data_IF_799509391778
#
_entry.id   IF_799509391778
#
_cell.length_a   1.000
_cell.length_b   1.000
_cell.length_c   1.000
_cell.angle_alpha   90.00
_cell.angle_beta   90.00
_cell.angle_gamma   90.00
#
_symmetry.space_group_name_H-M   'P 1'
#
loop_
_entity.id
_entity.type
_entity.pdbx_description
1 polymer ?
#
# COMPACT_ATOMS: atom_id res chain seq x y z
N UNK A 1 -21.93 -13.11 6.42
CA UNK A 1 -20.25 -13.66 6.54
C UNK A 1 -19.14 -13.00 5.39
N UNK A 2 -17.88 -12.51 6.41
CA UNK A 2 -17.20 -12.09 5.61
C UNK A 2 -15.73 -12.69 5.50
N UNK A 3 -15.31 -13.04 4.20
CA UNK A 3 -14.00 -14.34 3.66
C UNK A 3 -12.75 -13.55 4.02
N UNK A 4 -11.92 -13.81 4.55
CA UNK A 4 -10.87 -12.78 4.73
C UNK A 4 -10.15 -13.17 3.56
N UNK A 5 -9.17 -11.84 2.48
CA UNK A 5 -8.64 -12.13 1.55
C UNK A 5 -7.37 -12.95 1.71
N UNK A 6 -6.84 -13.16 3.44
CA UNK A 6 -5.48 -13.18 3.34
C UNK A 6 -5.52 -14.83 4.03
N UNK A 7 -6.29 -15.42 4.28
CA UNK A 7 -6.08 -17.26 4.48
C UNK A 7 -7.89 -17.72 4.27
N UNK A 8 -8.42 -16.81 3.55
CA UNK A 8 -9.58 -17.26 3.75
C UNK A 8 -10.71 -18.03 4.63
N UNK A 9 -10.30 -17.30 5.77
CA UNK A 9 -11.00 -17.73 7.10
C UNK A 9 -12.79 -16.79 6.90
N UNK A 10 -14.00 -17.53 7.05
CA UNK A 10 -14.89 -16.94 7.31
C UNK A 10 -14.82 -16.27 8.53
N UNK A 11 -15.14 -15.08 8.79
CA UNK A 11 -15.26 -14.09 9.80
C UNK A 11 -16.88 -13.66 9.70
N UNK A 12 -17.43 -13.49 10.56
CA UNK A 12 -18.84 -12.72 11.53
C UNK A 12 -18.83 -11.28 10.27
N UNK A 13 -20.02 -10.85 9.98
CA UNK A 13 -20.47 -9.56 9.77
C UNK A 13 -20.28 -8.42 10.65
N UNK A 14 -19.59 -7.35 10.66
CA UNK A 14 -18.81 -6.03 10.89
C UNK A 14 -17.71 -6.72 11.90
N UNK A 15 -17.25 -7.61 11.70
CA UNK A 15 -15.43 -7.98 12.41
C UNK A 15 -14.55 -7.13 11.21
N UNK A 16 -13.55 -6.25 12.29
CA UNK A 16 -13.06 -5.42 11.54
C UNK A 16 -11.44 -6.04 11.40
N UNK A 17 -11.61 -7.25 11.72
CA UNK A 17 -10.59 -8.37 12.09
C UNK A 17 -10.36 -9.59 11.49
N UNK A 18 -9.76 -10.46 11.50
CA UNK A 18 -9.79 -11.34 11.11
C UNK A 18 -9.41 -12.38 12.13
N UNK A 19 -10.09 -13.58 12.92
CA UNK A 19 -9.92 -13.86 13.97
C UNK A 19 -8.87 -14.80 13.75
N UNK A 20 -8.50 -15.56 12.94
CA UNK A 20 -7.52 -17.11 12.35
C UNK A 20 -5.78 -15.97 11.78
N UNK A 21 -5.99 -15.01 10.99
CA UNK A 21 -4.56 -14.40 10.67
C UNK A 21 -4.74 -13.35 11.30
N UNK A 22 -5.33 -12.35 12.16
CA UNK A 22 -5.14 -10.87 12.43
C UNK A 22 -5.05 -9.62 11.30
N UNK A 23 -5.54 -10.13 10.10
CA UNK A 23 -5.31 -9.03 8.83
C UNK A 23 -6.71 -8.29 8.88
N UNK A 24 -6.73 -7.07 8.71
CA UNK A 24 -7.52 -6.16 8.69
C UNK A 24 -8.97 -6.32 7.88
N UNK A 25 -10.36 -6.53 7.97
CA UNK A 25 -11.36 -6.79 7.58
C UNK A 25 -11.61 -5.88 6.63
N UNK A 26 -12.30 -5.39 5.49
CA UNK A 26 -13.06 -4.14 5.20
C UNK A 26 -14.80 -4.19 6.02
N UNK A 27 -14.29 -2.87 6.46
CA UNK A 27 -15.44 -2.45 7.69
C UNK A 27 -16.42 -2.22 6.32
N UNK A 28 -17.95 -2.60 7.29
CA UNK A 28 -19.03 -2.63 6.19
C UNK A 28 -20.09 -1.72 7.18
N UNK A 29 -20.64 -0.98 6.21
CA UNK A 29 -21.91 -0.29 7.02
C UNK A 29 -23.37 -0.58 6.32
N UNK A 30 -24.54 -0.18 7.31
CA UNK A 30 -25.63 0.08 6.18
C UNK A 30 -26.16 1.03 6.12
N UNK A 31 -26.94 1.63 4.54
CA UNK A 31 -27.18 2.60 4.13
C UNK A 31 -28.66 3.31 5.01
N UNK A 32 -28.34 4.55 5.67
CA UNK A 32 -29.76 4.64 6.48
C UNK A 32 -30.83 4.55 5.93
N UNK A 33 -31.05 5.33 4.38
CA UNK A 33 -31.55 5.67 3.14
C UNK A 33 -32.61 4.61 2.56
N UNK A 34 -31.54 3.24 2.57
CA UNK A 34 -32.37 1.89 1.83
C UNK A 34 -31.90 0.70 2.59
N UNK A 35 -31.04 0.57 3.69
CA UNK A 35 -30.86 -1.00 4.40
C UNK A 35 -29.68 -1.61 3.78
N UNK A 36 -29.12 -0.97 1.74
CA UNK A 36 -28.18 -1.63 1.72
C UNK A 36 -26.85 -2.17 2.56
N UNK A 37 -25.74 -2.72 1.95
CA UNK A 37 -24.96 -2.79 2.79
C UNK A 37 -23.65 -2.15 2.01
N UNK A 38 -22.87 -1.39 2.69
CA UNK A 38 -21.89 -0.66 1.67
C UNK A 38 -20.82 -0.46 2.56
N UNK A 39 -19.54 -0.04 1.81
CA UNK A 39 -18.16 -0.25 2.54
C UNK A 39 -18.35 0.87 3.04
N UNK A 40 -17.80 0.92 4.69
CA UNK A 40 -17.47 2.12 5.57
C UNK A 40 -17.26 3.43 5.35
N UNK A 41 -16.15 3.23 4.25
CA UNK A 41 -15.11 4.33 3.04
C UNK A 41 -16.15 4.84 1.98
N UNK A 42 -17.40 4.28 1.86
CA UNK A 42 -17.87 4.61 0.72
C UNK A 42 -18.74 5.75 0.66
N UNK A 43 -18.65 6.86 -0.78
CA UNK A 43 -19.08 7.93 -0.41
C UNK A 43 -20.54 8.53 -0.58
N UNK A 44 -20.75 7.36 -1.23
CA UNK A 44 -22.51 7.17 -2.01
C UNK A 44 -22.78 5.42 -1.73
N UNK A 45 -24.01 5.54 -2.03
CA UNK A 45 -24.84 4.18 -1.83
C UNK A 45 -24.99 3.67 -3.13
N UNK A 46 -24.17 2.44 -3.60
CA UNK A 46 -24.36 2.09 -5.02
C UNK A 46 -25.55 1.45 -5.56
N UNK A 47 -26.55 1.19 -4.12
CA UNK A 47 -27.91 0.98 -4.49
C UNK A 47 -28.98 1.96 -4.65
N UNK A 48 -28.93 3.07 -3.79
CA UNK A 48 -30.19 4.25 -4.07
C UNK A 48 -29.31 5.63 -4.00
N UNK A 49 -28.25 5.86 -4.51
CA UNK A 49 -27.56 7.28 -4.76
C UNK A 49 -27.07 7.88 -3.38
N UNK A 50 -27.69 7.64 -2.26
CA UNK A 50 -27.30 8.79 -0.84
C UNK A 50 -26.40 8.27 -0.74
N UNK A 51 -26.05 9.68 -0.14
CA UNK A 51 -24.37 10.64 0.15
C UNK A 51 -24.09 9.87 1.83
N UNK A 52 -23.59 9.13 2.16
CA UNK A 52 -22.84 8.41 2.91
C UNK A 52 -21.79 9.48 4.14
N UNK A 53 -21.65 10.38 3.15
CA UNK A 53 -20.40 11.73 4.22
C UNK A 53 -21.09 12.40 4.65
N UNK A 54 -22.87 12.89 4.45
CA UNK A 54 -23.23 13.80 5.37
C UNK A 54 -23.91 13.02 6.65
N UNK A 55 -23.50 11.43 6.43
CA UNK A 55 -24.05 11.10 7.77
C UNK A 55 -23.30 10.68 9.43
N UNK A 56 -21.93 10.87 8.30
CA UNK A 56 -20.77 11.19 9.41
C UNK A 56 -20.41 12.28 9.82
N UNK A 57 -21.40 13.10 10.04
CA UNK A 57 -21.12 13.70 11.29
C UNK A 57 -21.16 14.06 12.84
N UNK A 58 -19.60 13.74 13.28
CA UNK A 58 -18.99 13.27 14.59
C UNK A 58 -20.27 13.67 15.58
N UNK A 59 -20.99 12.75 16.28
CA UNK A 59 -21.83 13.04 17.38
C UNK A 59 -20.99 13.81 18.00
N UNK A 60 -21.49 14.58 18.65
CA UNK A 60 -20.68 15.31 20.14
C UNK A 60 -21.18 13.85 21.63
N UNK A 61 -19.85 13.74 21.69
CA UNK A 61 -19.54 13.29 22.93
C UNK A 61 -19.91 14.00 23.92
N UNK A 62 -20.50 14.25 24.79
CA UNK A 62 -21.27 13.88 25.77
C UNK A 62 -20.27 13.71 27.17
N UNK A 63 -19.33 14.26 27.39
CA UNK A 63 -18.43 14.12 28.75
C UNK A 63 -19.33 13.69 29.62
N UNK A 64 -19.14 12.17 30.03
CA UNK A 64 -19.67 11.89 31.49
C UNK A 64 -19.23 12.70 32.52
N UNK A 65 -19.48 12.91 33.87
CA UNK A 65 -19.46 13.67 34.93
C UNK A 65 -18.64 12.87 35.56
N UNK A 66 -16.76 13.48 35.14
CA UNK A 66 -15.92 12.73 36.78
C UNK A 66 -16.34 14.10 37.50
N UNK A 67 -16.44 13.82 38.89
CA UNK A 67 -16.84 14.97 40.05
C UNK A 67 -15.57 15.08 40.10
N UNK A 68 -15.49 16.25 40.26
CA UNK A 68 -14.12 18.02 40.62
C UNK A 68 -14.01 17.52 42.33
N UNK A 69 -12.80 17.11 42.40
CA UNK A 69 -12.39 17.42 43.88
C UNK A 69 -12.03 19.09 44.27
N UNK A 70 -12.78 19.50 44.86
CA UNK A 70 -12.58 20.80 45.71
C UNK A 70 -11.00 20.94 45.95
N UNK A 71 -10.41 22.55 45.65
CA UNK A 71 -10.09 23.41 45.88
C UNK A 71 -9.92 24.36 45.30
N UNK A 72 -9.72 26.03 45.99
CA UNK A 72 -10.21 27.13 46.84
C UNK A 72 -9.87 28.32 45.50
N UNK A 73 -11.01 29.34 45.49
CA UNK A 73 -11.18 30.22 44.52
C UNK A 73 -9.71 30.99 44.75
N UNK A 74 -9.16 31.73 43.90
CA UNK A 74 -8.17 32.96 43.52
C UNK A 74 -9.03 33.82 42.72
N UNK A 75 -9.36 35.20 42.82
CA UNK A 75 -9.74 35.72 41.45
C UNK A 75 -8.87 36.32 40.72
N UNK A 76 -8.87 35.98 39.66
CA UNK A 76 -7.79 36.82 38.71
C UNK A 76 -9.15 37.45 37.85
N UNK A 77 -8.73 39.04 38.09
CA UNK A 77 -9.74 39.84 36.94
C UNK A 77 -8.84 39.72 35.42
N UNK A 78 -9.75 39.69 34.28
CA UNK A 78 -9.07 39.56 33.11
C UNK A 78 -10.01 40.88 32.09
N UNK A 79 -9.43 41.96 31.47
CA UNK A 79 -10.37 42.66 31.02
C UNK A 79 -10.76 42.79 29.47
N UNK A 80 -11.65 43.51 29.64
CA UNK A 80 -12.92 43.26 28.59
C UNK A 80 -11.91 43.07 27.38
N UNK A 81 -12.31 42.08 26.23
CA UNK A 81 -12.14 42.03 24.92
C UNK A 81 -13.07 42.75 24.03
N UNK A 82 -12.10 43.55 23.14
CA UNK A 82 -12.61 44.82 22.01
C UNK A 82 -13.68 43.80 20.59
N UNK A 83 -14.50 44.16 20.68
CA UNK A 83 -15.41 43.66 19.37
C UNK A 83 -14.90 44.15 18.40
N UNK A 84 -14.74 43.94 17.40
CA UNK A 84 -14.53 44.40 15.76
C UNK A 84 -15.79 44.81 15.20
N UNK A 85 -16.30 45.34 14.56
CA UNK A 85 -17.31 45.90 13.20
C UNK A 85 -17.22 45.46 12.25
N UNK A 86 -18.79 45.12 11.87
CA UNK A 86 -18.95 44.29 10.46
C UNK A 86 -19.44 45.42 9.53
N UNK A 87 -18.62 46.36 8.63
CA UNK A 87 -18.68 47.42 7.87
C UNK A 87 -17.85 46.82 6.41
N UNK A 88 -18.45 46.49 5.57
CA UNK A 88 -18.02 46.83 4.21
C UNK A 88 -18.73 45.53 3.41
N UNK A 89 -19.83 46.05 3.39
CA UNK A 89 -21.02 45.66 2.06
C UNK A 89 -20.62 46.13 0.71
N UNK A 90 -21.23 45.56 -0.36
CA UNK A 90 -20.83 46.14 -2.12
C UNK A 90 -19.88 45.26 -2.57
N UNK A 91 -20.39 44.27 -3.35
CA UNK A 91 -20.35 44.14 -5.23
C UNK A 91 -21.34 43.25 -5.35
N UNK A 92 -22.65 44.18 -5.49
CA UNK A 92 -23.69 43.18 -6.21
C UNK A 92 -23.01 43.02 -8.23
N UNK A 93 -23.12 42.51 -9.13
CA UNK A 93 -24.19 42.80 -10.10
C UNK A 93 -25.15 42.33 -10.06
N UNK A 94 -26.60 43.32 -11.08
CA UNK A 94 -27.60 42.88 -10.95
C UNK A 94 -28.44 41.99 -11.89
N UNK A 95 -29.50 41.89 -11.30
CA UNK A 95 -31.07 42.01 -12.07
C UNK A 95 -30.96 41.48 -13.42
N UNK A 96 -31.79 40.57 -14.30
CA UNK A 96 -32.90 40.09 -14.72
C UNK A 96 -34.35 39.53 -14.42
N UNK A 97 -34.94 40.57 -14.02
CA UNK A 97 -36.23 40.06 -13.47
C UNK A 97 -37.03 39.49 -14.33
N UNK A 98 -37.99 38.15 -14.19
CA UNK A 98 -38.96 38.23 -14.56
C UNK A 98 -40.01 37.53 -13.66
N UNK A 99 -40.57 38.07 -12.93
CA UNK A 99 -41.75 37.99 -12.27
C UNK A 99 -42.96 36.42 -12.31
N UNK A 100 -43.15 35.85 -11.75
CA UNK A 100 -44.52 35.27 -11.38
C UNK A 100 -45.26 33.89 -11.91
N UNK A 101 -46.23 33.33 -11.26
CA UNK A 101 -46.40 32.87 -9.89
C UNK A 101 -46.25 31.33 -9.62
N UNK A 102 -46.60 30.93 -8.59
CA UNK A 102 -46.73 29.23 -8.69
C UNK A 102 -48.22 28.77 -8.57
N UNK A 103 -47.92 27.73 -9.24
CA UNK A 103 -49.86 26.88 -9.88
C UNK A 103 -48.73 25.52 -9.77
N UNK A 104 -49.69 24.65 -8.70
CA UNK A 104 -50.21 23.39 -9.02
C UNK A 104 -49.36 22.28 -9.54
N UNK A 105 -49.40 20.93 -8.68
CA UNK A 105 -49.16 19.99 -8.73
C UNK A 105 -49.66 19.35 -10.27
N UNK A 106 -48.62 18.61 -10.73
CA UNK A 106 -48.96 17.18 -11.36
C UNK A 106 -47.82 16.26 -11.37
N UNK A 107 -48.28 14.78 -11.12
CA UNK A 107 -47.12 14.19 -10.89
C UNK A 107 -47.34 13.49 -12.58
N UNK A 108 -46.11 12.99 -12.71
CA UNK A 108 -45.93 12.04 -14.23
C UNK A 108 -45.71 10.34 -13.08
N UNK A 109 -46.80 9.39 -13.72
CA UNK A 109 -46.65 8.20 -13.62
C UNK A 109 -45.29 7.34 -14.24
N UNK A 110 -45.30 7.12 -13.19
CA UNK A 110 -44.34 5.40 -13.36
C UNK A 110 -44.82 4.80 -13.98
N UNK A 111 -43.47 4.52 -14.99
CA UNK A 111 -43.55 3.42 -15.78
C UNK A 111 -42.98 2.63 -15.67
N UNK A 112 -43.36 1.15 -14.71
CA UNK A 112 -42.44 -0.27 -14.63
C UNK A 112 -41.92 -0.72 -15.66
N UNK A 113 -40.66 -0.76 -15.50
CA UNK A 113 -39.74 -1.64 -16.38
C UNK A 113 -39.10 -2.74 -15.12
N UNK A 114 -39.93 -4.08 -15.78
CA UNK A 114 -39.75 -5.62 -15.17
C UNK A 114 -37.94 -5.73 -15.19
N UNK A 115 -37.09 -6.37 -14.65
CA UNK A 115 -35.90 -6.66 -15.17
C UNK A 115 -35.50 -7.69 -15.36
N UNK A 116 -34.48 -7.94 -16.48
CA UNK A 116 -34.64 -9.25 -16.99
C UNK A 116 -34.33 -10.76 -16.39
N UNK A 117 -34.72 -11.50 -16.40
CA UNK A 117 -34.59 -12.90 -15.69
C UNK A 117 -32.60 -13.31 -16.33
N UNK A 118 -32.38 -13.83 -15.43
CA UNK A 118 -30.96 -14.66 -15.30
C UNK A 118 -30.58 -15.72 -15.95
N UNK A 119 -30.02 -15.81 -17.33
CA UNK A 119 -29.49 -17.09 -17.70
C UNK A 119 -29.95 -18.51 -16.47
N UNK A 120 -30.15 -19.66 -17.63
CA UNK A 120 -29.48 -20.83 -16.51
C UNK A 120 -27.99 -21.13 -16.61
N UNK A 121 -27.46 -21.18 -15.37
CA UNK A 121 -26.38 -21.57 -15.01
C UNK A 121 -25.73 -22.90 -15.28
N UNK A 122 -25.28 -23.23 -16.03
CA UNK A 122 -24.60 -24.81 -16.69
C UNK A 122 -23.95 -25.23 -15.29
N UNK A 123 -24.21 -26.39 -15.16
CA UNK A 123 -23.37 -26.98 -14.23
C UNK A 123 -21.88 -27.44 -14.72
N UNK A 124 -20.99 -26.75 -13.57
CA UNK A 124 -20.00 -26.92 -14.28
C UNK A 124 -19.47 -28.59 -14.10
N UNK A 125 -18.63 -29.12 -14.67
CA UNK A 125 -18.09 -30.33 -14.23
C UNK A 125 -17.52 -30.71 -13.74
N UNK A 126 -17.48 -31.98 -12.62
CA UNK A 126 -16.82 -32.18 -11.53
C UNK A 126 -15.12 -32.49 -12.12
N UNK A 127 -14.39 -31.98 -11.02
CA UNK A 127 -12.58 -32.43 -11.34
C UNK A 127 -12.37 -33.66 -11.53
N UNK A 128 -11.77 -34.29 -12.60
CA UNK A 128 -10.91 -35.04 -12.82
C UNK A 128 -9.83 -35.14 -11.95
N UNK A 129 -9.72 -36.45 -11.05
CA UNK A 129 -7.70 -36.75 -10.07
C UNK A 129 -7.01 -36.30 -10.68
N UNK A 130 -6.20 -35.49 -10.04
CA UNK A 130 -4.83 -35.06 -10.03
C UNK A 130 -3.79 -36.67 -10.48
N UNK A 131 -2.94 -36.84 -10.93
CA UNK A 131 -2.30 -37.93 -11.18
C UNK A 131 -1.19 -38.28 -10.21
N UNK A 132 -0.74 -39.15 -9.36
CA UNK A 132 0.22 -39.24 -8.39
C UNK A 132 1.58 -38.75 -8.87
N UNK A 133 2.56 -38.15 -8.27
CA UNK A 133 3.75 -37.66 -7.95
C UNK A 133 4.83 -38.88 -8.09
N UNK A 134 5.71 -39.13 -9.27
CA UNK A 134 6.30 -40.42 -9.66
C UNK A 134 7.86 -40.22 -8.79
N UNK A 135 8.02 -41.37 -8.37
CA UNK A 135 9.60 -40.83 -6.97
C UNK A 135 10.54 -40.83 -7.57
N UNK A 136 11.07 -39.63 -6.74
CA UNK A 136 12.60 -38.99 -6.93
C UNK A 136 14.12 -40.00 -7.56
N UNK A 137 14.67 -39.33 -8.25
CA UNK A 137 16.06 -40.55 -8.57
C UNK A 137 16.81 -40.33 -7.49
N UNK A 138 17.58 -42.03 -6.88
CA UNK A 138 18.39 -41.66 -6.15
C UNK A 138 19.60 -40.50 -6.39
N UNK A 139 20.63 -40.20 -5.10
CA UNK A 139 21.77 -39.96 -5.44
C UNK A 139 22.87 -40.28 -6.04
N UNK A 140 23.28 -39.77 -7.15
CA UNK A 140 24.94 -39.95 -7.80
C UNK A 140 25.83 -40.30 -6.35
N UNK A 141 27.16 -40.73 -6.72
CA UNK A 141 27.85 -41.01 -5.81
C UNK A 141 29.23 -39.92 -6.02
N UNK A 142 29.51 -38.67 -5.26
CA UNK A 142 30.56 -38.05 -4.87
C UNK A 142 31.67 -38.52 -5.37
N UNK A 143 32.54 -37.80 -5.97
CA UNK A 143 33.90 -38.10 -6.40
C UNK A 143 35.10 -37.74 -5.38
N UNK A 144 35.97 -38.98 -4.90
CA UNK A 144 36.88 -37.92 -3.69
C UNK A 144 38.00 -37.50 -4.65
N UNK A 145 38.82 -36.99 -4.34
CA UNK A 145 40.01 -35.74 -4.57
C UNK A 145 41.19 -36.47 -4.12
N UNK A 146 42.00 -37.39 -5.15
CA UNK A 146 43.10 -37.55 -5.27
C UNK A 146 44.69 -36.72 -5.01
N UNK A 147 45.41 -36.34 -4.23
CA UNK A 147 46.38 -35.21 -4.04
C UNK A 147 47.37 -34.80 -5.32
N UNK A 148 47.37 -33.41 -5.06
CA UNK A 148 48.86 -33.03 -5.51
C UNK A 148 49.75 -33.55 -6.62
N UNK A 149 49.61 -32.56 -7.74
CA UNK A 149 50.93 -32.21 -8.58
C UNK A 149 51.03 -30.70 -8.50
N UNK A 150 52.49 -30.30 -7.95
CA UNK A 150 53.10 -29.38 -8.03
C UNK A 150 53.44 -28.24 -9.28
N UNK A 151 52.62 -27.17 -9.86
CA UNK A 151 53.07 -26.83 -11.27
C UNK A 151 53.67 -25.62 -10.37
N UNK A 152 55.25 -24.93 -11.30
CA UNK A 152 56.23 -23.93 -10.70
C UNK A 152 55.26 -22.41 -11.62
N UNK A 153 55.29 -21.34 -10.92
CA UNK A 153 54.52 -20.24 -11.25
C UNK A 153 55.11 -19.39 -12.58
N UNK A 154 54.15 -19.12 -13.36
CA UNK A 154 54.80 -18.12 -14.46
C UNK A 154 55.32 -16.74 -13.90
N UNK A 155 56.15 -16.81 -14.32
CA UNK A 155 56.94 -15.16 -14.61
C UNK A 155 56.37 -13.89 -15.24
N UNK A 156 55.39 -13.28 -14.74
CA UNK A 156 54.89 -11.80 -15.65
C UNK A 156 55.99 -11.18 -16.26
N UNK A 157 55.70 -11.37 -17.77
CA UNK A 157 56.44 -10.65 -18.79
C UNK A 157 55.53 -9.57 -18.42
N UNK A 158 55.47 -8.20 -18.38
CA UNK A 158 54.83 -7.06 -18.84
C UNK A 158 54.41 -6.54 -20.47
N UNK A 159 53.52 -6.28 -20.33
CA UNK A 159 53.16 -5.77 -21.93
C UNK A 159 53.26 -4.12 -21.75
N UNK A 160 53.60 -3.85 -22.67
CA UNK A 160 52.93 -1.98 -22.52
C UNK A 160 52.00 -1.94 -22.64
N UNK A 161 51.08 -0.53 -22.05
CA UNK A 161 50.31 0.35 -22.24
C UNK A 161 49.60 0.95 -23.74
N UNK A 162 48.32 0.64 -23.31
CA UNK A 162 48.13 1.70 -24.60
C UNK A 162 47.02 0.69 -25.93
N UNK A 163 45.89 -0.13 -25.29
CA UNK A 163 44.74 0.31 -26.29
C UNK A 163 43.57 0.68 -25.07
N UNK A 164 43.22 1.75 -25.83
CA UNK A 164 41.99 2.34 -25.43
C UNK A 164 40.53 1.53 -25.72
N UNK A 165 40.48 0.48 -25.28
CA UNK A 165 39.17 -0.19 -25.22
C UNK A 165 38.55 0.60 -24.88
N UNK A 166 36.80 0.79 -26.15
CA UNK A 166 36.00 1.07 -24.82
C UNK A 166 35.41 0.24 -23.86
N UNK A 167 35.87 0.44 -22.81
CA UNK A 167 35.58 -0.18 -21.38
C UNK A 167 33.89 0.24 -21.22
N UNK A 168 32.76 -0.89 -21.82
CA UNK A 168 31.52 -0.29 -21.20
C UNK A 168 31.76 0.08 -19.69
N UNK A 169 31.50 1.15 -19.60
CA UNK A 169 31.09 1.48 -17.72
C UNK A 169 29.77 0.58 -17.78
N UNK A 170 29.90 -0.63 -16.90
CA UNK A 170 28.30 -0.82 -16.66
C UNK A 170 27.86 -0.14 -15.54
N UNK A 171 26.86 0.24 -15.98
CA UNK A 171 26.12 1.33 -14.42
C UNK A 171 25.50 0.39 -13.65
N UNK A 172 25.96 0.63 -12.43
CA UNK A 172 25.53 -0.50 -11.36
C UNK A 172 24.65 0.14 -10.46
N UNK A 173 23.48 -0.42 -9.96
CA UNK A 173 22.31 0.22 -9.06
C UNK A 173 22.52 -0.32 -7.71
N UNK A 174 22.24 0.72 -7.03
CA UNK A 174 22.56 0.43 -5.13
C UNK A 174 21.28 1.51 -4.85
N UNK A 175 21.19 0.42 -3.39
CA UNK A 175 20.25 1.41 -2.61
C UNK A 175 21.19 1.62 -1.15
N UNK A 176 21.15 2.90 -0.63
CA UNK A 176 21.51 3.34 0.38
C UNK A 176 20.87 3.54 1.06
N UNK A 177 21.11 3.09 2.23
CA UNK A 177 20.33 3.09 3.24
C UNK A 177 21.08 4.53 4.35
N UNK A 178 19.75 5.59 4.47
CA UNK A 178 19.96 6.32 5.37
C UNK A 178 20.13 6.47 6.50
N UNK A 179 19.83 5.44 7.12
CA UNK A 179 20.36 5.43 8.69
C UNK A 179 21.09 5.12 9.17
N UNK A 180 22.04 4.19 8.42
CA UNK A 180 23.37 3.29 8.78
C UNK A 180 23.99 3.43 7.31
N UNK A 181 24.26 4.21 6.55
CA UNK A 181 25.18 4.89 5.24
C UNK A 181 25.46 2.99 5.00
N UNK A 182 24.64 2.34 5.15
CA UNK A 182 24.72 1.48 4.15
C UNK A 182 24.65 1.11 2.74
N UNK A 183 25.23 0.36 2.10
CA UNK A 183 25.14 0.05 0.41
C UNK A 183 24.68 -1.01 0.22
N UNK A 184 23.63 -1.30 -0.45
CA UNK A 184 23.22 -2.80 -1.06
C UNK A 184 23.42 -2.75 -2.86
N UNK A 185 24.00 -3.25 -3.47
CA UNK A 185 24.02 -3.36 -4.85
C UNK A 185 22.55 -3.87 -5.26
N UNK A 186 22.07 -3.54 -6.23
CA UNK A 186 21.19 -4.11 -6.92
C UNK A 186 21.62 -5.35 -8.04
N UNK A 187 20.80 -6.54 -7.93
CA UNK A 187 21.59 -7.71 -8.40
C UNK A 187 20.67 -7.44 -9.94
N UNK A 188 21.28 -6.49 -10.73
CA UNK A 188 20.63 -6.51 -12.17
C UNK A 188 20.84 -8.02 -12.87
N UNK A 189 20.75 -9.15 -12.84
CA UNK A 189 20.85 -10.50 -13.24
C UNK A 189 19.52 -10.97 -12.89
N UNK A 190 18.95 -10.06 -11.71
CA UNK A 190 17.38 -10.34 -11.33
C UNK A 190 16.35 -9.48 -12.03
N UNK A 191 15.01 -10.32 -12.91
CA UNK A 191 14.22 -9.30 -13.43
C UNK A 191 13.17 -8.45 -12.39
N UNK A 192 13.16 -9.07 -11.04
CA UNK A 192 12.84 -8.67 -9.98
C UNK A 192 13.37 -9.32 -8.95
N UNK A 193 13.71 -8.04 -7.93
CA UNK A 193 14.53 -7.97 -6.64
C UNK A 193 13.22 -7.99 -5.36
N UNK A 194 13.43 -8.97 -4.68
CA UNK A 194 12.15 -8.59 -3.68
C UNK A 194 13.04 -8.31 -2.29
N UNK A 195 12.22 -7.17 -2.22
CA UNK A 195 12.55 -6.53 -0.48
C UNK A 195 11.63 -6.94 0.51
N UNK A 196 12.41 -7.26 1.79
CA UNK A 196 11.80 -7.71 3.01
C UNK A 196 12.36 -8.77 4.09
N UNK A 197 11.69 -8.77 5.21
CA UNK A 197 12.10 -9.88 6.01
C UNK A 197 11.80 -11.29 5.87
N UNK A 198 13.12 -12.20 6.76
CA UNK A 198 13.60 -13.60 5.94
C UNK A 198 12.03 -14.28 5.77
N UNK A 199 11.80 -15.01 5.16
CA UNK A 199 10.80 -15.87 5.21
C UNK A 199 10.65 -17.36 4.87
N UNK A 200 9.77 -18.36 5.11
CA UNK A 200 10.02 -19.70 4.17
C UNK A 200 9.08 -20.06 2.98
N UNK A 201 8.22 -18.61 2.24
CA UNK A 201 8.09 -18.75 1.31
C UNK A 201 8.42 -18.58 -0.11
N UNK A 202 9.00 -17.03 -0.01
CA UNK A 202 9.79 -16.13 -1.01
C UNK A 202 10.94 -15.62 -0.48
N UNK A 203 12.42 -16.04 0.20
CA UNK A 203 13.12 -15.25 0.74
C UNK A 203 13.28 -14.36 -0.20
N UNK A 204 13.43 -13.08 0.75
CA UNK A 204 14.15 -11.40 0.05
C UNK A 204 15.51 -11.64 -0.72
N UNK A 205 15.31 -10.95 -1.46
CA UNK A 205 17.40 -10.76 -2.42
C UNK A 205 17.55 -9.96 -1.05
N UNK A 206 17.31 -8.87 -1.00
CA UNK A 206 17.34 -7.78 0.16
C UNK A 206 16.19 -7.81 1.33
N UNK A 207 17.54 -8.58 2.63
CA UNK A 207 17.39 -9.04 3.73
C UNK A 207 16.97 -7.24 4.60
N UNK A 208 16.05 -6.89 4.60
CA UNK A 208 15.92 -5.75 5.81
C UNK A 208 16.43 -5.68 7.50
N UNK A 209 16.29 -6.69 7.48
CA UNK A 209 16.31 -7.30 9.12
C UNK A 209 17.23 -6.90 10.24
N UNK A 210 17.92 -6.92 9.55
CA UNK A 210 19.74 -5.74 9.60
C UNK A 210 19.63 -4.51 10.11
N UNK A 211 18.48 -3.55 9.74
CA UNK A 211 18.71 -2.04 9.65
C UNK A 211 17.28 -2.51 10.97
N UNK A 212 18.07 -1.14 11.85
CA UNK A 212 16.70 -0.59 12.62
C UNK A 212 15.46 -0.21 12.10
N UNK A 213 14.71 -0.54 13.08
CA UNK A 213 12.94 -0.51 12.88
C UNK A 213 12.33 -1.07 11.65
N UNK A 214 13.30 -2.77 11.58
CA UNK A 214 12.51 -3.68 10.71
C UNK A 214 11.73 -4.33 11.43
N UNK A 215 11.24 -4.23 11.95
CA UNK A 215 10.03 -4.23 12.61
C UNK A 215 8.76 -3.83 11.98
N UNK A 216 8.99 -2.65 11.04
CA UNK A 216 7.74 -2.05 10.48
C UNK A 216 7.57 -2.08 8.99
N UNK A 217 9.26 -2.98 8.34
CA UNK A 217 8.74 -3.59 6.90
C UNK A 217 8.19 -5.18 7.20
N UNK A 218 7.49 -5.70 6.21
CA UNK A 218 6.63 -6.62 5.95
C UNK A 218 8.03 -7.55 5.81
N UNK A 219 7.97 -9.28 5.42
CA UNK A 219 8.49 -9.98 5.04
C UNK A 219 8.28 -9.81 3.39
N UNK A 220 7.39 -9.60 2.91
CA UNK A 220 6.85 -9.30 1.50
C UNK A 220 6.69 -8.05 1.53
N UNK A 221 7.68 -7.08 1.21
CA UNK A 221 6.86 -5.89 1.12
C UNK A 221 6.73 -4.94 0.16
N UNK A 222 7.81 -4.81 -0.94
CA UNK A 222 8.13 -4.20 -2.13
C UNK A 222 9.02 -5.36 -2.97
N UNK A 223 8.81 -4.95 -4.15
CA UNK A 223 9.75 -5.37 -5.47
C UNK A 223 10.83 -4.20 -6.18
N UNK A 224 11.74 -4.25 -6.49
CA UNK A 224 12.18 -3.61 -7.70
C UNK A 224 12.02 -4.46 -9.05
N UNK A 225 11.64 -3.91 -10.16
CA UNK A 225 11.47 -5.05 -10.82
C UNK A 225 12.97 -3.76 -12.04
N UNK A 226 13.73 -4.73 -12.48
CA UNK A 226 14.43 -4.59 -13.69
C UNK A 226 13.76 -4.42 -15.30
N UNK A 227 13.34 -3.33 -15.61
CA UNK A 227 13.34 -4.03 -17.19
C UNK A 227 14.43 -2.76 -18.42
N UNK A 228 15.19 -3.70 -18.86
CA UNK A 228 16.55 -2.98 -19.32
C UNK A 228 17.09 -1.92 -18.71
N UNK A 229 17.30 -0.98 -18.61
CA UNK A 229 18.33 0.10 -18.24
C UNK A 229 16.87 0.59 -16.81
N UNK A 230 15.97 0.61 -17.07
CA UNK A 230 15.04 1.03 -16.07
C UNK A 230 14.57 -0.31 -14.94
N UNK A 231 14.41 1.11 -13.57
CA UNK A 231 14.14 0.39 -12.06
C UNK A 231 12.86 0.92 -11.81
N UNK A 232 12.05 0.36 -11.53
CA UNK A 232 10.22 0.29 -10.95
C UNK A 232 10.77 -0.27 -9.78
N UNK A 233 10.03 0.03 -9.15
CA UNK A 233 9.57 0.12 -7.54
C UNK A 233 8.13 -0.23 -7.50
N UNK A 234 7.74 -1.39 -6.84
CA UNK A 234 6.00 -1.93 -6.38
C UNK A 234 6.13 -2.00 -5.43
N UNK A 235 5.08 -1.87 -4.67
CA UNK A 235 4.40 -2.29 -3.31
C UNK A 235 3.87 -3.54 -3.70
N UNK A 236 4.06 -4.65 -2.61
CA UNK A 236 3.65 -5.98 -3.00
C UNK A 236 2.59 -6.19 -2.14
N UNK A 237 2.04 -5.23 -1.03
CA UNK A 237 0.75 -5.06 -0.29
C UNK A 237 1.18 -4.99 0.67
N UNK A 238 2.05 -4.78 1.59
CA UNK A 238 3.09 -4.06 2.28
C UNK A 238 2.09 -3.79 3.57
N UNK A 239 2.26 -3.84 4.71
CA UNK A 239 1.24 -3.74 6.22
C UNK A 239 1.19 -2.24 5.91
N UNK A 240 2.29 -1.41 6.08
CA UNK A 240 2.66 0.08 6.60
C UNK A 240 2.37 0.59 5.41
N UNK A 241 2.96 0.29 3.85
CA UNK A 241 2.77 0.96 2.74
C UNK A 241 4.34 1.00 2.32
N UNK A 242 4.07 1.26 0.90
CA UNK A 242 5.72 1.95 0.25
C UNK A 242 5.62 3.31 0.07
N UNK A 243 7.39 4.20 0.00
CA UNK A 243 6.27 5.60 -0.16
C UNK A 243 7.48 6.01 -1.13
N UNK A 244 7.55 6.89 -1.76
CA UNK A 244 8.51 7.68 -2.65
C UNK A 244 8.81 8.82 -2.36
N UNK A 245 9.69 9.45 -2.41
CA UNK A 245 9.70 11.21 -1.83
C UNK A 245 8.80 11.60 -0.82
N UNK A 246 8.45 11.15 -0.07
CA UNK A 246 7.34 11.28 1.04
C UNK A 246 6.10 10.95 0.32
N UNK A 247 5.93 10.54 -0.79
CA UNK A 247 4.86 10.50 -1.93
C UNK A 247 3.85 9.23 -0.95
N UNK A 248 3.04 8.25 -0.76
CA UNK A 248 1.98 6.90 -0.73
C UNK A 248 2.20 6.40 -2.22
N UNK A 249 3.09 5.32 -2.07
CA UNK A 249 3.19 4.03 -3.61
C UNK A 249 1.75 3.48 -3.09
N UNK A 250 0.28 3.45 -4.07
CA UNK A 250 -0.47 2.42 -4.16
C UNK A 250 0.43 1.03 -4.13
N UNK A 251 -0.42 -0.27 -3.45
CA UNK A 251 0.06 -1.59 -3.67
C UNK A 251 -0.53 -1.95 -5.17
N UNK A 252 0.61 -2.05 -6.00
CA UNK A 252 0.37 -2.71 -7.38
C UNK A 252 0.72 -1.67 -8.60
N UNK A 253 0.79 -0.12 -8.27
CA UNK A 253 1.17 0.91 -8.94
C UNK A 253 3.05 0.63 -8.72
N UNK A 254 3.53 0.56 -10.37
CA UNK A 254 4.65 0.55 -10.34
C UNK A 254 5.26 2.04 -10.53
N UNK A 255 5.88 2.51 -10.01
CA UNK A 255 7.00 4.15 -10.00
C UNK A 255 8.14 3.73 -10.67
N UNK A 256 8.59 4.33 -11.24
CA UNK A 256 9.85 4.23 -12.11
C UNK A 256 11.12 5.01 -11.38
N UNK A 257 12.24 4.60 -10.85
CA UNK A 257 13.01 4.84 -9.68
C UNK A 257 13.90 6.10 -10.59
N UNK A 258 14.24 7.15 -10.40
CA UNK A 258 15.33 7.91 -10.72
C UNK A 258 16.35 7.72 -9.67
N UNK A 259 17.87 8.03 -9.70
CA UNK A 259 18.97 8.15 -8.97
C UNK A 259 18.44 9.72 -8.38
N UNK A 260 18.84 9.63 -7.25
CA UNK A 260 18.27 10.52 -5.89
C UNK A 260 17.07 9.91 -5.30
N UNK A 261 15.99 9.15 -5.78
CA UNK A 261 15.23 8.58 -5.07
C UNK A 261 14.79 8.49 -4.05
N UNK A 262 14.33 8.69 -3.18
CA UNK A 262 14.23 8.49 -1.57
C UNK A 262 12.85 7.47 -1.72
N UNK A 263 13.08 6.09 -1.31
CA UNK A 263 12.34 4.51 -0.81
C UNK A 263 12.17 4.69 0.45
N UNK A 264 11.07 4.79 1.19
CA UNK A 264 10.78 5.07 2.89
C UNK A 264 9.71 3.23 2.49
N UNK A 265 10.22 2.56 3.38
CA UNK A 265 9.40 1.12 4.01
C UNK A 265 8.69 1.07 4.98
N UNK A 266 7.41 1.61 5.19
CA UNK A 266 6.69 2.06 5.76
C UNK A 266 6.74 3.47 6.47
N UNK A 267 5.73 3.66 7.08
CA UNK A 267 5.47 5.39 7.86
C UNK A 267 6.62 5.94 8.46
N UNK A 268 7.12 6.89 8.35
CA UNK A 268 7.65 7.41 9.29
C UNK A 268 8.95 7.60 9.09
N UNK A 269 9.53 7.07 7.55
CA UNK A 269 10.79 7.15 7.39
C UNK A 269 11.79 6.61 8.18
N UNK A 270 11.44 5.78 8.82
CA UNK A 270 12.26 4.46 10.05
C UNK A 270 13.23 3.73 8.88
N UNK A 271 12.57 3.33 8.07
CA UNK A 271 13.57 2.40 7.02
C UNK A 271 13.76 3.30 6.06
N UNK A 272 14.47 3.78 5.39
CA UNK A 272 15.02 4.51 3.88
C UNK A 272 16.34 4.44 3.33
N UNK A 273 15.71 4.22 1.87
CA UNK A 273 16.74 4.16 1.10
C UNK A 273 17.31 5.16 -0.23
N UNK A 274 18.01 5.36 -0.68
CA UNK A 274 18.15 6.18 -1.72
C UNK A 274 18.44 5.36 -2.67
N UNK A 275 17.86 5.57 -3.87
CA UNK A 275 18.45 4.77 -5.13
C UNK A 275 19.54 5.50 -5.84
N UNK A 276 20.59 4.99 -6.11
CA UNK A 276 21.83 5.63 -6.93
C UNK A 276 22.19 4.28 -8.00
N UNK A 277 22.61 4.96 -9.40
CA UNK A 277 23.27 4.53 -10.40
C UNK A 277 24.72 5.15 -10.43
N UNK A 278 25.94 4.47 -10.35
CA UNK A 278 27.05 4.08 -10.39
C UNK A 278 27.74 4.17 -11.70
#
# INVERSE_FOLDING_TARGET
MIVCPNCNHPNPNGAVQCEACYTPLPATSNCPNCGATVQADAAFCGQCGFNLHSAAAPAPVSPAAVAPTVAPEVPIQVPPLVTPDPLLDLLQPDALGINAPPATAQQPLAVESAPPSPPPVAAAPAPEPEPEPAPAPAPEPVPVPEPEATVPAPVPVQAPAGVSRTQLQQVTARLVHIQSEREIELPQSLSVIHIGKPNDRIPPDIDVSGFSNSEIVSRIHADIRVEGDAFYVEDVGSSNGTYINNLPLLPGNRHRLRPGDRISLGKGDLVTFIFQLT
#
